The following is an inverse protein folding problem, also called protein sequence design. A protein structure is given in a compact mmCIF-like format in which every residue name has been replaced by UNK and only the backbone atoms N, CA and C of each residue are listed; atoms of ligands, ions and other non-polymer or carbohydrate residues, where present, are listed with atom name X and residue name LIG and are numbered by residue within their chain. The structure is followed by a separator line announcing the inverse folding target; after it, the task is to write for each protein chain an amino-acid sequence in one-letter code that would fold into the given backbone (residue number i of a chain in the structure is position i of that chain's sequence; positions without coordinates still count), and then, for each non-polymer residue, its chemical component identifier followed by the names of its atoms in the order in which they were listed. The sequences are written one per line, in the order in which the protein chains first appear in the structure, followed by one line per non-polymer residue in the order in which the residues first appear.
data_IF_755990535022
#
_entry.id   IF_755990535022
#
_cell.length_a   1.000
_cell.length_b   1.000
_cell.length_c   1.000
_cell.angle_alpha   90.00
_cell.angle_beta   90.00
_cell.angle_gamma   90.00
#
_symmetry.space_group_name_H-M   'P 1'
#
loop_
_entity.id
_entity.type
_entity.pdbx_description
1 polymer ?
#
# COMPACT_ATOMS: atom_id res chain seq x y z
N UNK A 1 -13.78 13.70 8.20
CA UNK A 1 -12.88 15.39 8.33
C UNK A 1 -12.88 15.87 7.15
N UNK A 2 -12.73 17.06 6.64
CA UNK A 2 -12.99 17.78 5.52
C UNK A 2 -11.70 18.52 5.29
N UNK A 3 -10.88 18.57 4.35
CA UNK A 3 -9.47 19.01 4.16
C UNK A 3 -9.84 19.77 3.00
N UNK A 4 -8.85 21.17 2.42
CA UNK A 4 -8.94 22.16 1.53
C UNK A 4 -7.66 21.60 0.53
N UNK A 5 -7.87 21.56 -0.73
CA UNK A 5 -7.22 21.76 -1.98
C UNK A 5 -6.30 22.71 -1.67
N UNK A 6 -5.28 22.72 -1.78
CA UNK A 6 -3.56 23.23 -2.18
C UNK A 6 -2.98 23.73 -3.01
N UNK A 7 -2.90 24.84 -3.38
CA UNK A 7 -1.98 24.91 -4.60
C UNK A 7 -0.32 24.62 -4.27
N UNK A 8 0.40 23.64 -4.86
CA UNK A 8 2.00 23.97 -4.49
C UNK A 8 2.60 23.27 -6.18
N UNK A 9 3.27 24.42 -6.33
CA UNK A 9 4.01 24.66 -7.62
C UNK A 9 2.80 24.82 -8.62
N UNK A 10 3.08 23.69 -9.21
CA UNK A 10 1.84 23.13 -10.89
C UNK A 10 0.99 22.59 -10.42
N UNK A 11 1.36 22.01 -9.11
CA UNK A 11 0.08 21.02 -8.50
C UNK A 11 -0.91 20.99 -7.60
N UNK A 12 -1.48 20.01 -7.41
CA UNK A 12 -1.95 20.30 -6.03
C UNK A 12 -1.86 19.42 -4.95
N UNK A 13 -2.26 19.61 -3.47
CA UNK A 13 -2.18 18.86 -2.69
C UNK A 13 -3.11 18.61 -1.31
N UNK A 14 -3.33 17.89 -0.71
CA UNK A 14 -4.23 17.95 0.32
C UNK A 14 -3.24 17.34 1.57
N UNK A 15 -4.02 17.81 2.77
CA UNK A 15 -3.51 17.53 4.32
C UNK A 15 -3.73 16.25 4.93
N UNK A 16 -2.81 15.12 5.01
CA UNK A 16 -3.17 14.37 5.60
C UNK A 16 -3.19 14.38 7.05
N UNK A 17 -3.72 14.38 8.12
CA UNK A 17 -3.44 14.16 9.38
C UNK A 17 -2.57 13.20 9.79
N UNK A 18 -1.77 13.24 11.15
CA UNK A 18 -0.75 12.81 11.61
C UNK A 18 -0.75 11.16 11.81
N UNK A 19 -2.07 11.20 12.42
CA UNK A 19 -3.31 9.84 12.79
C UNK A 19 -3.50 8.57 11.92
N UNK A 20 -3.65 10.01 11.01
CA UNK A 20 -3.62 8.54 9.52
C UNK A 20 -2.75 8.29 8.61
N UNK A 21 -1.74 9.10 8.82
CA UNK A 21 -0.67 8.62 8.59
C UNK A 21 -0.07 7.33 9.03
N UNK A 22 -0.02 7.23 10.44
CA UNK A 22 0.02 6.26 11.71
C UNK A 22 -0.64 5.28 11.34
N UNK A 23 -1.64 5.09 11.34
CA UNK A 23 -2.76 3.98 11.01
C UNK A 23 -2.30 3.34 9.49
N UNK A 24 -2.03 3.91 8.27
CA UNK A 24 -1.66 3.44 7.19
C UNK A 24 -0.29 3.10 7.25
N UNK A 25 0.72 3.55 8.25
CA UNK A 25 2.01 2.90 8.28
C UNK A 25 2.98 3.84 7.15
N UNK A 26 1.98 5.22 6.82
CA UNK A 26 2.66 6.03 5.46
C UNK A 26 3.47 7.21 6.66
N UNK A 27 4.99 7.13 5.85
CA UNK A 27 5.49 8.39 6.29
C UNK A 27 5.77 9.49 5.41
N UNK A 28 6.01 10.98 5.86
CA UNK A 28 7.06 11.79 4.41
C UNK A 28 7.71 11.27 3.59
N UNK A 29 7.80 11.43 2.51
CA UNK A 29 8.49 11.16 1.76
C UNK A 29 8.16 9.77 0.96
N UNK A 30 7.22 8.88 1.73
CA UNK A 30 6.88 7.71 1.11
C UNK A 30 6.20 7.87 -0.48
N UNK A 31 6.50 6.70 -1.04
CA UNK A 31 6.10 6.77 -2.50
C UNK A 31 4.62 6.46 -2.16
N UNK A 32 3.91 6.88 -2.87
CA UNK A 32 2.63 6.07 -3.08
C UNK A 32 1.94 6.40 -4.52
N UNK A 33 0.82 5.21 -4.59
CA UNK A 33 0.01 5.23 -5.51
C UNK A 33 -1.02 5.89 -5.83
N UNK A 34 -1.86 7.02 -6.55
CA UNK A 34 -2.78 7.65 -6.84
C UNK A 34 -3.77 7.27 -8.30
N UNK A 35 -4.87 6.38 -7.20
CA UNK A 35 -5.67 6.19 -8.48
C UNK A 35 -6.96 6.97 -8.60
N UNK A 36 -7.51 7.46 -9.70
CA UNK A 36 -8.83 7.84 -9.69
C UNK A 36 -9.79 7.29 -10.50
N UNK A 37 -10.83 7.11 -9.62
CA UNK A 37 -12.15 6.64 -10.22
C UNK A 37 -13.27 7.72 -10.60
N UNK A 38 -13.17 7.71 -11.72
CA UNK A 38 -14.18 9.00 -12.43
C UNK A 38 -15.47 8.62 -12.41
N UNK A 39 -15.59 7.39 -12.42
CA UNK A 39 -17.42 7.10 -12.36
C UNK A 39 -18.04 7.66 -10.99
N UNK A 40 -17.00 7.29 -10.04
CA UNK A 40 -17.36 7.14 -8.32
C UNK A 40 -17.32 8.87 -7.69
N UNK A 41 -16.26 9.32 -9.03
CA UNK A 41 -15.65 10.50 -8.84
C UNK A 41 -14.81 10.91 -7.60
N UNK A 42 -13.88 9.90 -7.10
CA UNK A 42 -12.96 9.76 -6.15
C UNK A 42 -11.34 9.61 -6.33
N UNK A 43 -10.77 10.06 -5.67
CA UNK A 43 -9.20 10.14 -5.57
C UNK A 43 -8.90 9.03 -4.21
N UNK A 44 -7.67 8.17 -5.16
CA UNK A 44 -7.85 6.73 -4.16
C UNK A 44 -6.03 6.83 -4.01
N UNK A 45 -5.60 6.99 -2.90
CA UNK A 45 -4.02 7.15 -2.34
C UNK A 45 -4.00 5.99 -1.67
N UNK A 46 -2.41 4.61 -1.91
CA UNK A 46 -2.84 3.44 -1.81
C UNK A 46 -1.28 3.82 -1.08
N UNK A 47 -0.64 3.28 -0.37
CA UNK A 47 0.85 2.85 0.17
C UNK A 47 1.36 2.06 -1.40
N UNK A 48 2.35 2.36 -1.34
CA UNK A 48 3.28 1.70 -2.78
C UNK A 48 4.25 0.95 -2.18
N UNK A 49 3.98 -0.44 -1.81
CA UNK A 49 4.11 -1.33 -1.25
C UNK A 49 5.32 -2.38 -2.78
N UNK A 50 6.31 -2.06 -2.75
CA UNK A 50 7.62 -2.65 -3.64
C UNK A 50 8.18 -3.66 -3.04
N UNK A 51 7.31 -4.75 -3.39
CA UNK A 51 8.08 -6.25 -3.37
C UNK A 51 8.64 -6.78 -4.48
N UNK A 52 9.93 -7.32 -4.04
CA UNK A 52 10.82 -8.09 -5.52
C UNK A 52 10.09 -8.89 -5.76
N UNK A 53 10.23 -8.74 -7.04
CA UNK A 53 9.39 -9.84 -7.76
C UNK A 53 9.98 -11.49 -7.62
N UNK A 54 11.13 -10.86 -7.09
CA UNK A 54 12.11 -12.15 -7.17
C UNK A 54 11.79 -13.31 -5.83
N UNK A 55 11.64 -12.00 -4.54
CA UNK A 55 11.16 -12.48 -3.88
C UNK A 55 9.87 -13.42 -3.65
N UNK A 56 8.97 -12.69 -4.26
CA UNK A 56 7.79 -13.35 -4.52
C UNK A 56 7.80 -14.28 -5.32
N UNK A 57 8.39 -14.70 -6.36
CA UNK A 57 8.92 -16.09 -6.69
C UNK A 57 9.34 -17.17 -6.16
N UNK A 58 10.35 -16.77 -4.90
CA UNK A 58 10.90 -17.44 -4.00
C UNK A 58 10.34 -17.81 -2.55
N UNK A 59 9.26 -16.96 -2.51
CA UNK A 59 8.21 -17.46 -1.74
C UNK A 59 7.05 -17.86 -2.11
N UNK A 60 6.49 -18.36 -3.41
CA UNK A 60 5.69 -19.44 -3.88
C UNK A 60 6.06 -20.68 -3.87
N UNK A 61 7.92 -20.19 -4.47
CA UNK A 61 8.53 -21.48 -4.65
C UNK A 61 8.70 -22.39 -3.42
N UNK A 62 9.10 -21.72 -2.36
CA UNK A 62 9.10 -22.67 -0.94
C UNK A 62 7.86 -22.82 -0.83
N UNK A 63 6.54 -22.27 -0.17
CA UNK A 63 4.94 -22.59 -0.53
C UNK A 63 4.92 -23.57 -1.12
N UNK A 64 5.16 -24.19 -2.56
CA UNK A 64 5.01 -25.39 -3.05
C UNK A 64 5.49 -26.26 -2.59
N UNK A 65 6.83 -25.88 -2.52
CA UNK A 65 7.77 -26.91 -2.20
C UNK A 65 7.73 -27.86 -0.81
N UNK A 66 7.16 -26.99 -0.01
CA UNK A 66 7.19 -27.52 1.36
C UNK A 66 5.75 -27.69 2.43
N UNK A 67 4.64 -27.62 1.24
CA UNK A 67 3.35 -26.99 1.30
C UNK A 67 2.74 -28.06 2.63
N UNK A 68 2.82 -29.62 2.03
CA UNK A 68 2.82 -30.33 3.18
C UNK A 68 3.13 -30.31 4.38
N UNK A 69 4.26 -30.04 4.55
CA UNK A 69 4.66 -30.24 6.45
C UNK A 69 4.77 -28.68 6.86
N UNK A 70 3.86 -27.58 5.79
CA UNK A 70 3.41 -26.29 6.71
C UNK A 70 2.76 -26.34 7.30
N UNK A 71 1.44 -27.30 6.42
CA UNK A 71 0.16 -27.65 6.72
C UNK A 71 -0.21 -28.38 7.74
N UNK A 72 1.17 -29.69 8.21
CA UNK A 72 1.85 -30.03 9.02
C UNK A 72 1.87 -29.42 10.43
N UNK A 73 2.80 -28.22 9.94
CA UNK A 73 3.02 -27.32 11.32
C UNK A 73 2.34 -26.70 11.93
N UNK A 74 0.88 -26.19 11.06
CA UNK A 74 -0.08 -25.74 11.56
C UNK A 74 -1.07 -26.41 12.12
N UNK A 75 -1.01 -27.74 12.29
CA UNK A 75 -1.97 -28.36 12.92
C UNK A 75 -1.47 -28.70 14.24
N UNK A 76 -0.31 -28.43 14.62
CA UNK A 76 0.26 -28.71 16.34
C UNK A 76 -0.06 -27.36 16.69
#
# INVERSE_FOLDING_TARGET
MTQKILKVGSSAAVTIPKEVLREFGLRIGDRVQVETDKKRRVVMVKPLIFVKQELVDWTNGFIKKYRTALVALAKK
#
